data_IF_007540615863
#
_entry.id   IF_007540615863
#
_cell.length_a   1.000
_cell.length_b   1.000
_cell.length_c   1.000
_cell.angle_alpha   90.00
_cell.angle_beta   90.00
_cell.angle_gamma   90.00
#
_symmetry.space_group_name_H-M   'P 1'
#
loop_
_entity.id
_entity.type
_entity.pdbx_description
1 polymer ?
#
# COMPACT_ATOMS: atom_id res chain seq x y z
N UNK A 1 17.70 -29.70 6.51
CA UNK A 1 16.23 -29.17 6.71
C UNK A 1 15.03 -30.26 6.34
N UNK A 2 13.89 -31.10 6.78
CA UNK A 2 13.79 -32.32 6.12
C UNK A 2 12.58 -32.20 5.48
N UNK A 3 12.10 -30.73 5.04
CA UNK A 3 10.89 -30.09 4.46
C UNK A 3 11.47 -29.50 2.76
N UNK A 4 11.51 -30.91 1.71
CA UNK A 4 11.72 -29.98 0.90
C UNK A 4 10.46 -29.13 -0.23
N UNK A 5 10.85 -28.01 -0.50
CA UNK A 5 9.69 -27.27 -0.51
C UNK A 5 9.26 -25.78 0.33
N UNK A 6 9.75 -26.28 1.91
CA UNK A 6 9.29 -25.40 2.43
C UNK A 6 10.17 -23.91 2.67
N UNK A 7 9.60 -22.95 2.83
CA UNK A 7 10.51 -21.71 2.87
C UNK A 7 9.86 -20.84 4.32
N UNK A 8 11.27 -20.90 5.42
CA UNK A 8 10.53 -20.56 6.51
C UNK A 8 10.36 -18.83 6.62
N UNK A 9 9.57 -18.29 7.60
CA UNK A 9 9.08 -16.81 7.39
C UNK A 9 9.29 -16.37 8.98
N UNK A 10 9.27 -17.13 9.93
CA UNK A 10 9.20 -17.04 11.47
C UNK A 10 9.82 -17.83 11.90
N UNK A 11 11.05 -17.44 13.36
CA UNK A 11 11.38 -18.11 13.88
C UNK A 11 11.06 -17.88 15.25
N UNK A 12 10.60 -18.77 16.15
CA UNK A 12 10.26 -18.38 18.10
C UNK A 12 10.96 -19.59 18.73
N UNK A 13 11.50 -19.34 19.67
CA UNK A 13 12.43 -19.80 20.83
C UNK A 13 11.70 -19.73 21.89
N UNK A 14 11.50 -21.58 23.00
CA UNK A 14 10.86 -21.18 23.73
C UNK A 14 11.58 -21.82 24.62
N UNK A 15 11.82 -21.39 26.40
CA UNK A 15 12.91 -22.23 26.82
C UNK A 15 14.19 -22.31 26.32
N UNK A 16 14.65 -21.18 26.15
CA UNK A 16 16.20 -21.16 25.32
C UNK A 16 16.73 -21.06 26.78
N UNK A 17 17.90 -22.08 26.62
CA UNK A 17 18.86 -22.37 27.09
C UNK A 17 18.88 -23.09 28.74
N UNK A 18 17.23 -24.14 28.48
CA UNK A 18 17.09 -25.07 29.53
C UNK A 18 16.69 -26.50 28.30
N UNK A 19 16.71 -27.20 29.20
CA UNK A 19 17.10 -29.09 28.49
C UNK A 19 15.69 -29.14 27.71
N UNK A 20 14.56 -28.65 28.36
CA UNK A 20 13.00 -28.64 27.46
C UNK A 20 13.42 -27.60 26.69
N UNK A 21 14.18 -26.80 26.13
CA UNK A 21 14.07 -25.79 25.07
C UNK A 21 13.64 -26.48 23.37
N UNK A 22 12.85 -25.44 23.10
CA UNK A 22 12.47 -25.58 21.69
C UNK A 22 12.15 -24.56 20.70
N UNK A 23 12.84 -24.90 19.61
CA UNK A 23 12.24 -24.03 18.48
C UNK A 23 11.20 -23.95 17.85
N UNK A 24 10.54 -23.21 17.19
CA UNK A 24 9.60 -23.42 16.18
C UNK A 24 9.75 -22.48 14.87
N UNK A 25 10.08 -23.16 14.02
CA UNK A 25 10.43 -22.61 12.54
C UNK A 25 8.90 -22.37 11.99
N UNK A 26 8.78 -21.87 11.59
CA UNK A 26 6.66 -21.32 11.02
C UNK A 26 6.62 -20.42 9.53
N UNK A 27 6.65 -20.89 8.21
CA UNK A 27 6.35 -20.64 6.77
C UNK A 27 5.28 -21.11 6.10
N UNK A 28 5.88 -21.31 4.66
CA UNK A 28 4.92 -21.73 3.70
C UNK A 28 5.49 -23.12 3.08
N UNK A 29 4.61 -23.93 2.71
CA UNK A 29 4.98 -24.97 1.85
C UNK A 29 4.46 -25.17 0.49
N UNK A 30 5.41 -25.07 -0.58
CA UNK A 30 5.18 -24.84 -1.82
C UNK A 30 3.98 -26.37 -2.43
N UNK A 31 3.07 -25.14 -3.33
CA UNK A 31 2.12 -26.27 -3.70
C UNK A 31 1.25 -26.46 -2.31
N UNK A 32 1.13 -25.71 -1.49
CA UNK A 32 -0.22 -25.55 -0.41
C UNK A 32 -0.55 -24.11 -0.27
N UNK A 33 -2.06 -23.73 -0.41
CA UNK A 33 -2.22 -22.44 -0.61
C UNK A 33 -2.80 -22.17 1.40
N UNK A 34 -1.30 -21.88 2.04
CA UNK A 34 -1.24 -21.47 3.24
C UNK A 34 -0.21 -20.41 3.92
N UNK A 35 -0.47 -20.30 5.29
CA UNK A 35 0.61 -19.02 5.29
C UNK A 35 1.14 -19.67 6.70
N UNK A 36 2.10 -19.04 7.37
CA UNK A 36 3.04 -19.47 8.34
C UNK A 36 2.45 -19.26 9.89
N UNK A 37 1.60 -19.12 9.73
CA UNK A 37 -0.20 -19.32 11.03
C UNK A 37 -0.21 -20.92 10.88
N UNK A 38 -0.27 -21.62 9.98
CA UNK A 38 -0.43 -23.01 9.57
C UNK A 38 0.69 -23.81 9.32
N UNK A 39 1.30 -23.42 8.32
CA UNK A 39 2.87 -24.44 8.59
C UNK A 39 4.12 -23.91 9.70
N UNK A 40 4.11 -25.13 10.54
CA UNK A 40 5.20 -24.71 11.67
C UNK A 40 5.65 -25.84 12.19
N UNK A 41 6.95 -26.18 12.22
CA UNK A 41 7.94 -27.45 12.48
C UNK A 41 8.45 -26.76 13.82
N UNK A 42 8.15 -27.57 15.11
CA UNK A 42 8.79 -27.84 16.22
C UNK A 42 9.62 -28.75 16.23
N UNK A 43 10.98 -28.38 17.11
CA UNK A 43 12.16 -28.88 16.85
C UNK A 43 12.60 -28.79 18.45
N UNK A 44 13.17 -29.77 19.18
CA UNK A 44 13.70 -29.88 20.31
C UNK A 44 15.42 -29.01 20.05
N UNK A 45 15.94 -28.02 21.00
CA UNK A 45 17.15 -27.46 20.80
C UNK A 45 18.18 -28.74 21.07
N UNK A 46 18.11 -29.16 22.05
CA UNK A 46 19.41 -29.86 22.30
C UNK A 46 19.96 -31.04 21.25
N UNK A 47 18.97 -31.70 20.41
CA UNK A 47 19.35 -32.59 19.60
C UNK A 47 18.51 -32.35 17.77
N UNK A 48 17.78 -31.40 17.80
CA UNK A 48 17.62 -30.93 16.93
C UNK A 48 15.83 -31.83 16.20
N UNK A 49 15.47 -32.76 17.51
CA UNK A 49 14.44 -33.72 16.76
C UNK A 49 12.94 -32.96 16.93
N UNK A 50 12.33 -33.75 15.85
CA UNK A 50 10.78 -32.83 15.53
C UNK A 50 9.87 -33.63 16.71
N UNK A 51 9.19 -32.35 17.09
CA UNK A 51 8.18 -32.66 18.39
C UNK A 51 6.81 -32.63 17.70
N UNK A 52 7.08 -31.44 16.95
CA UNK A 52 5.39 -31.52 16.50
C UNK A 52 5.41 -30.78 15.09
N UNK A 53 4.44 -30.97 14.48
CA UNK A 53 4.22 -30.48 12.89
C UNK A 53 2.85 -30.51 12.67
N UNK A 54 2.27 -29.12 12.29
CA UNK A 54 1.38 -28.79 11.62
C UNK A 54 1.53 -28.32 10.17
N UNK A 55 0.53 -28.46 9.69
CA UNK A 55 0.09 -28.66 8.31
C UNK A 55 -1.30 -28.16 7.87
N UNK A 56 -1.52 -27.38 6.88
CA UNK A 56 -2.80 -27.20 6.64
C UNK A 56 -3.24 -28.69 5.64
N UNK A 57 -2.04 -29.02 4.85
CA UNK A 57 -2.26 -30.36 4.38
C UNK A 57 -2.94 -31.68 5.19
N UNK A 58 -3.05 -31.48 6.92
CA UNK A 58 -3.83 -32.35 7.42
C UNK A 58 -4.70 -31.92 7.88
N UNK A 59 -5.56 -31.18 6.97
CA UNK A 59 -7.01 -30.81 8.07
C UNK A 59 -7.91 -31.14 6.97
N UNK A 60 -9.05 -30.89 7.43
CA UNK A 60 -10.41 -31.27 6.34
C UNK A 60 -11.03 -30.47 5.31
N UNK A 61 -11.01 -30.66 4.48
CA UNK A 61 -11.40 -29.90 2.90
C UNK A 61 -11.84 -28.55 3.41
N UNK A 62 -12.66 -28.31 4.16
CA UNK A 62 -13.60 -26.71 4.76
C UNK A 62 -12.82 -25.87 5.42
N UNK A 63 -12.00 -26.52 6.55
CA UNK A 63 -10.95 -26.03 7.54
C UNK A 63 -9.36 -25.38 6.02
N UNK A 64 -9.31 -26.44 5.52
CA UNK A 64 -8.11 -26.02 4.18
C UNK A 64 -9.08 -25.20 3.12
N UNK A 65 -9.91 -25.36 2.93
CA UNK A 65 -10.50 -24.01 1.85
C UNK A 65 -10.34 -22.41 2.82
N UNK A 66 -10.81 -22.52 4.10
CA UNK A 66 -10.29 -21.45 4.77
C UNK A 66 -9.03 -21.28 5.38
N UNK A 67 -8.56 -21.54 5.22
CA UNK A 67 -6.78 -21.49 5.57
C UNK A 67 -6.27 -20.72 3.84
N UNK A 68 -6.83 -21.44 2.69
CA UNK A 68 -6.38 -20.83 1.77
C UNK A 68 -6.79 -19.50 1.45
N UNK A 69 -8.09 -19.17 1.66
CA UNK A 69 -8.41 -17.70 1.94
C UNK A 69 -7.48 -16.74 2.19
N UNK A 70 -6.93 -17.39 3.43
CA UNK A 70 -5.77 -15.84 4.14
C UNK A 70 -4.86 -15.85 3.06
N UNK A 71 -3.75 -16.66 2.11
CA UNK A 71 -2.98 -16.07 1.30
C UNK A 71 -3.34 -15.13 0.59
N UNK A 72 -4.65 -15.40 0.02
CA UNK A 72 -4.96 -15.33 -1.13
C UNK A 72 -5.66 -13.47 -0.72
N UNK A 73 -6.42 -13.05 0.03
CA UNK A 73 -6.66 -12.56 0.98
C UNK A 73 -5.31 -11.15 1.00
N UNK A 74 -4.48 -11.50 0.91
CA UNK A 74 -3.25 -10.72 1.80
C UNK A 74 -1.86 -10.67 0.64
N UNK A 75 -2.67 -11.03 -0.69
CA UNK A 75 -1.45 -11.29 -2.01
C UNK A 75 -0.34 -12.05 -1.69
N UNK A 76 -0.60 -13.08 -0.77
CA UNK A 76 1.19 -13.93 -0.59
C UNK A 76 0.54 -15.36 -1.53
N UNK A 77 1.49 -14.94 -2.26
CA UNK A 77 1.55 -16.09 -3.57
C UNK A 77 2.11 -17.27 -4.05
N UNK A 78 3.46 -16.88 -2.45
CA UNK A 78 4.71 -17.36 -2.59
C UNK A 78 4.78 -18.92 -2.72
N UNK A 79 3.26 -19.69 -2.25
CA UNK A 79 3.35 -21.30 -2.46
C UNK A 79 3.00 -21.75 -4.12
N UNK A 80 3.04 -20.63 -5.00
CA UNK A 80 3.66 -21.35 -6.44
C UNK A 80 4.87 -20.95 -6.79
N UNK A 81 5.39 -20.53 -6.21
CA UNK A 81 7.19 -20.38 -6.50
C UNK A 81 7.56 -19.04 -6.83
N UNK A 82 8.30 -18.71 -7.63
CA UNK A 82 9.09 -17.78 -7.70
C UNK A 82 8.44 -17.08 -8.84
N UNK A 83 7.98 -17.89 -10.28
CA UNK A 83 7.97 -17.36 -11.36
C UNK A 83 6.55 -16.72 -11.24
N UNK A 84 5.38 -17.34 -10.78
CA UNK A 84 3.90 -16.55 -10.61
C UNK A 84 3.65 -15.68 -9.60
N UNK A 85 4.13 -15.97 -8.50
CA UNK A 85 4.00 -14.94 -7.27
C UNK A 85 4.41 -13.62 -7.52
N UNK A 86 5.38 -12.87 -8.76
CA UNK A 86 5.29 -11.63 -8.96
C UNK A 86 4.23 -11.05 -9.53
N UNK A 87 3.69 -12.10 -10.89
CA UNK A 87 2.67 -11.82 -12.13
C UNK A 87 1.04 -11.27 -11.06
N UNK A 88 1.12 -12.21 -10.09
CA UNK A 88 -0.11 -12.63 -9.80
C UNK A 88 -0.40 -11.06 -8.42
N UNK A 89 0.64 -11.26 -7.54
CA UNK A 89 0.85 -9.89 -6.78
C UNK A 89 0.28 -8.48 -7.67
N UNK A 90 1.52 -8.89 -8.83
CA UNK A 90 0.83 -7.26 -9.66
C UNK A 90 -0.38 -7.26 -10.31
N UNK A 91 -1.42 -8.75 -10.70
CA UNK A 91 -2.58 -8.60 -10.80
C UNK A 91 -3.66 -8.50 -9.71
N UNK A 92 -3.37 -8.66 -8.66
CA UNK A 92 -3.90 -8.46 -7.21
C UNK A 92 -3.87 -6.88 -6.90
N UNK A 93 -2.74 -6.60 -7.12
CA UNK A 93 -2.46 -4.91 -6.95
C UNK A 93 -3.75 -3.90 -8.15
N UNK A 94 -3.39 -4.08 -9.25
CA UNK A 94 -3.95 -3.84 -10.48
C UNK A 94 -5.87 -3.95 -9.94
N UNK A 95 -5.97 -5.16 -9.81
CA UNK A 95 -7.37 -5.37 -9.34
C UNK A 95 -7.69 -4.54 -7.98
N UNK A 96 -7.17 -4.50 -7.11
CA UNK A 96 -7.39 -3.33 -6.04
C UNK A 96 -7.84 -2.18 -6.39
N UNK A 97 -6.64 -1.30 -7.17
CA UNK A 97 -6.93 -0.14 -7.69
C UNK A 97 -7.76 0.29 -9.01
N UNK A 98 -7.91 -1.22 -9.58
CA UNK A 98 -9.10 -1.05 -10.11
C UNK A 98 -10.58 -0.67 -9.46
N UNK A 99 -10.90 -1.35 -8.53
CA UNK A 99 -11.56 -1.22 -7.71
C UNK A 99 -11.53 -0.21 -6.66
N UNK A 100 -10.51 0.45 -6.14
CA UNK A 100 -10.42 1.69 -5.96
C UNK A 100 -11.06 3.23 -6.73
N UNK A 101 -10.11 2.74 -8.38
CA UNK A 101 -11.05 3.79 -9.06
C UNK A 101 -12.56 3.67 -9.46
N UNK A 102 -12.93 2.68 -9.63
CA UNK A 102 -14.24 2.22 -9.47
C UNK A 102 -15.31 3.01 -9.06
N UNK A 103 -15.02 2.95 -7.71
CA UNK A 103 -15.37 3.17 -6.06
C UNK A 103 -15.03 4.90 -6.22
N UNK A 104 -13.85 5.71 -6.73
CA UNK A 104 -13.67 7.08 -6.77
C UNK A 104 -14.90 7.89 -7.75
N UNK A 105 -14.49 6.77 -9.17
CA UNK A 105 -15.31 7.95 -10.23
C UNK A 105 -16.77 7.26 -9.85
N UNK A 106 -17.40 6.40 -9.52
CA UNK A 106 -18.46 5.84 -9.22
C UNK A 106 -18.91 7.80 -8.34
N UNK A 107 -18.19 7.69 -6.66
CA UNK A 107 -18.61 9.51 -6.57
C UNK A 107 -18.19 10.65 -6.87
N UNK A 108 -17.54 10.17 -7.49
CA UNK A 108 -17.30 11.31 -8.47
C UNK A 108 -18.16 12.13 -9.63
N UNK A 109 -19.20 10.80 -9.91
CA UNK A 109 -19.74 10.93 -10.71
C UNK A 109 -21.51 11.86 -10.31
N UNK A 110 -21.59 10.68 -8.67
CA UNK A 110 -22.77 10.83 -8.38
C UNK A 110 -22.84 12.51 -7.86
N UNK A 111 -21.45 13.35 -7.49
CA UNK A 111 -21.33 14.61 -6.97
C UNK A 111 -21.50 15.28 -7.83
N UNK A 112 -20.93 15.09 -9.58
CA UNK A 112 -21.40 16.13 -10.15
C UNK A 112 -22.29 16.60 -10.86
N UNK A 113 -23.09 15.21 -11.11
CA UNK A 113 -24.97 15.55 -10.95
C UNK A 113 -25.78 16.56 -10.56
N UNK A 114 -24.93 16.40 -8.65
CA UNK A 114 -25.45 17.10 -7.88
C UNK A 114 -25.11 18.36 -7.98
N UNK A 115 -23.96 18.79 -8.36
CA UNK A 115 -23.22 20.28 -8.56
C UNK A 115 -24.13 21.81 -9.11
N UNK A 116 -25.28 20.72 -9.68
CA UNK A 116 -26.37 22.17 -9.97
C UNK A 116 -26.77 22.70 -9.09
N UNK A 117 -26.92 22.30 -8.26
CA UNK A 117 -27.89 22.86 -7.48
C UNK A 117 -26.67 23.35 -6.08
N UNK A 118 -27.00 24.61 -5.50
CA UNK A 118 -26.16 25.39 -4.84
C UNK A 118 -26.25 24.67 -2.77
N UNK A 119 -26.36 23.22 -3.44
CA UNK A 119 -26.49 22.97 -1.67
C UNK A 119 -24.94 22.70 -0.75
N UNK A 120 -25.01 22.99 0.58
CA UNK A 120 -23.61 23.06 1.38
C UNK A 120 -23.17 21.67 1.64
N UNK A 121 -24.77 20.33 1.55
CA UNK A 121 -23.76 19.16 2.29
C UNK A 121 -23.33 18.60 0.88
N UNK A 122 -23.53 18.70 -0.38
CA UNK A 122 -23.22 18.20 -1.95
C UNK A 122 -21.73 18.50 -1.80
N UNK A 123 -21.03 19.93 -1.26
CA UNK A 123 -19.99 21.10 -1.33
C UNK A 123 -19.38 19.96 -0.75
N UNK A 124 -19.70 20.29 1.20
CA UNK A 124 -19.57 19.28 2.29
C UNK A 124 -18.69 17.52 1.85
N UNK A 125 -19.99 16.78 1.14
CA UNK A 125 -19.07 15.52 0.37
C UNK A 125 -18.12 15.84 -0.64
N UNK A 126 -18.41 16.55 -1.68
CA UNK A 126 -17.33 16.56 -2.22
C UNK A 126 -15.59 17.08 -1.66
N UNK A 127 -15.52 18.11 -0.53
CA UNK A 127 -14.75 18.29 0.13
C UNK A 127 -14.03 16.94 0.67
N UNK A 128 -14.82 16.04 1.61
CA UNK A 128 -14.60 15.15 2.28
C UNK A 128 -13.98 13.94 1.56
N UNK A 129 -14.59 13.93 -0.05
CA UNK A 129 -14.31 12.64 -0.71
C UNK A 129 -12.78 13.15 -1.49
N UNK A 130 -12.54 14.30 -1.82
CA UNK A 130 -11.26 14.41 -1.88
C UNK A 130 -10.23 14.76 -0.55
N UNK A 131 -10.49 14.88 -0.03
CA UNK A 131 -9.58 14.75 1.50
C UNK A 131 -9.23 12.97 1.82
N UNK A 132 -10.54 12.35 1.62
CA UNK A 132 -10.41 11.27 2.07
C UNK A 132 -9.52 10.62 1.08
N UNK A 133 -9.65 10.25 -0.32
CA UNK A 133 -9.24 9.58 -1.57
C UNK A 133 -7.79 10.18 -2.47
N UNK A 134 -7.89 11.57 -2.41
CA UNK A 134 -6.52 12.02 -2.34
C UNK A 134 -5.67 11.77 -1.17
N UNK A 135 -6.39 11.58 0.21
CA UNK A 135 -5.00 11.89 1.28
C UNK A 135 -4.96 10.35 1.79
N UNK A 136 -5.88 9.27 0.88
CA UNK A 136 -5.31 8.36 1.40
C UNK A 136 -3.78 7.67 0.55
N UNK A 137 -3.78 8.56 -0.90
CA UNK A 137 -3.08 8.28 -1.81
C UNK A 137 -1.82 9.03 -0.87
N UNK A 138 -1.42 10.29 -0.78
CA UNK A 138 -1.19 11.08 0.06
C UNK A 138 0.04 10.25 1.41
N UNK A 139 -1.05 9.72 2.01
CA UNK A 139 -0.61 9.10 3.65
C UNK A 139 0.16 7.65 3.15
N UNK A 140 -0.31 6.92 1.92
CA UNK A 140 0.52 5.98 1.69
C UNK A 140 2.07 6.40 1.25
N UNK A 141 1.84 7.22 0.21
CA UNK A 141 3.23 7.94 -0.35
C UNK A 141 4.17 8.06 0.72
N UNK A 142 3.52 9.03 1.87
CA UNK A 142 4.18 9.48 2.79
C UNK A 142 4.82 8.52 3.71
N UNK A 143 4.10 7.18 4.05
CA UNK A 143 4.31 6.20 4.32
C UNK A 143 5.37 5.38 4.01
N UNK A 144 5.39 5.31 2.69
CA UNK A 144 6.56 4.92 2.28
C UNK A 144 7.75 5.38 2.09
N UNK A 145 7.92 6.96 1.98
CA UNK A 145 8.90 7.39 2.09
C UNK A 145 9.73 7.67 3.90
N UNK A 146 8.42 7.44 4.40
CA UNK A 146 8.39 7.48 5.85
C UNK A 146 9.89 5.76 6.75
N UNK A 147 9.33 4.80 5.97
CA UNK A 147 9.68 4.08 5.74
C UNK A 147 11.23 3.34 5.29
N UNK A 148 11.42 4.33 4.37
CA UNK A 148 13.12 4.55 3.77
C UNK A 148 13.80 5.70 4.46
N UNK A 149 13.58 6.14 5.18
CA UNK A 149 14.01 7.15 5.97
C UNK A 149 14.45 6.80 7.21
N UNK A 150 13.37 5.70 8.19
CA UNK A 150 13.43 5.09 9.11
C UNK A 150 14.74 4.17 9.34
N UNK A 151 15.50 3.98 10.28
CA UNK A 151 16.44 3.15 10.75
C UNK A 151 15.77 1.61 10.93
N UNK A 152 16.22 0.55 10.18
CA UNK A 152 16.10 -1.07 10.58
C UNK A 152 15.47 -1.37 11.31
N UNK A 153 16.33 -1.17 12.62
CA UNK A 153 15.45 -1.40 14.30
C UNK A 153 14.35 -0.97 14.55
N UNK A 154 14.31 0.50 13.94
CA UNK A 154 12.90 0.95 14.50
C UNK A 154 11.65 0.12 13.42
N UNK A 155 11.70 -0.17 12.21
CA UNK A 155 10.82 -1.12 11.28
C UNK A 155 9.62 -1.83 12.36
N UNK A 156 10.44 -2.62 13.24
CA UNK A 156 9.65 -3.48 14.50
C UNK A 156 8.88 -2.21 15.32
N UNK A 157 6.83 -2.73 15.11
CA UNK A 157 6.52 -1.76 15.70
C UNK A 157 5.32 -1.63 15.14
N UNK A 158 4.04 -1.14 15.48
CA UNK A 158 2.86 -0.48 15.37
C UNK A 158 2.74 0.61 14.57
N UNK A 159 3.86 1.44 14.61
CA UNK A 159 4.14 2.50 14.30
C UNK A 159 3.82 2.91 12.61
N UNK A 160 4.07 2.26 11.81
CA UNK A 160 3.53 2.11 10.24
C UNK A 160 2.05 2.24 9.98
N UNK A 161 1.58 1.53 10.34
CA UNK A 161 -0.03 1.72 10.75
C UNK A 161 -0.35 2.98 11.34
N UNK A 162 0.16 3.54 12.61
CA UNK A 162 -0.39 4.13 13.48
C UNK A 162 -0.32 5.95 12.59
N UNK A 163 0.52 6.02 11.72
CA UNK A 163 1.43 7.53 11.10
C UNK A 163 0.54 7.11 10.21
N UNK A 164 0.14 6.12 9.03
CA UNK A 164 -0.76 5.92 8.02
C UNK A 164 -2.01 6.61 8.74
N UNK A 165 -2.98 6.12 9.67
CA UNK A 165 -3.97 6.88 9.90
C UNK A 165 -3.70 8.14 10.48
N UNK A 166 -2.98 8.69 11.04
CA UNK A 166 -2.59 10.32 11.30
C UNK A 166 -2.55 10.79 9.82
N UNK A 167 -1.48 10.43 9.28
CA UNK A 167 -1.76 11.16 8.27
C UNK A 167 -3.10 10.96 6.78
N UNK A 168 -3.97 10.42 7.16
CA UNK A 168 -5.23 10.42 6.76
C UNK A 168 -5.93 11.08 7.04
N UNK A 169 -6.52 10.69 8.70
CA UNK A 169 -7.27 11.49 9.35
C UNK A 169 -6.73 12.93 9.15
N UNK A 170 -5.28 13.37 9.43
CA UNK A 170 -5.41 14.73 9.01
C UNK A 170 -5.42 15.07 7.96
N UNK A 171 -5.88 14.50 6.68
CA UNK A 171 -6.23 14.83 5.09
C UNK A 171 -7.37 14.86 5.02
N UNK A 172 -8.29 13.79 5.91
CA UNK A 172 -9.56 14.27 5.63
C UNK A 172 -10.10 15.70 6.78
N UNK A 173 -9.47 15.82 7.99
CA UNK A 173 -9.32 16.72 9.06
C UNK A 173 -9.34 18.25 7.87
N UNK A 174 -8.38 18.14 7.03
CA UNK A 174 -8.04 19.24 6.17
C UNK A 174 -9.11 19.70 4.92
N UNK A 175 -9.90 18.69 4.77
CA UNK A 175 -11.44 18.70 3.85
C UNK A 175 -12.32 19.56 4.86
N UNK A 176 -12.29 19.51 5.80
CA UNK A 176 -13.01 20.00 7.24
C UNK A 176 -12.53 21.56 7.48
N UNK A 177 -11.71 22.03 7.61
CA UNK A 177 -10.59 23.27 8.03
C UNK A 177 -10.17 24.22 7.49
N UNK A 178 -9.73 23.53 6.26
CA UNK A 178 -9.33 24.74 5.18
C UNK A 178 -10.36 25.17 4.35
N UNK A 179 -10.25 26.34 3.80
CA UNK A 179 -10.63 27.47 2.93
C UNK A 179 -12.16 26.47 1.98
N UNK A 180 -12.95 26.72 1.12
CA UNK A 180 -13.65 26.30 0.27
C UNK A 180 -13.00 25.83 -0.93
N UNK A 181 -12.37 27.30 -1.46
CA UNK A 181 -11.75 27.44 -2.74
C UNK A 181 -10.41 26.84 -2.43
N UNK A 182 -10.06 26.33 -1.10
CA UNK A 182 -8.47 25.60 -1.18
C UNK A 182 -8.25 24.86 -2.63
N UNK A 183 -7.44 24.26 -3.42
CA UNK A 183 -7.33 23.28 -4.03
C UNK A 183 -6.58 21.61 -3.54
N UNK A 184 -7.59 21.36 -2.57
CA UNK A 184 -7.10 20.52 -1.47
C UNK A 184 -6.61 19.11 -2.24
N UNK A 185 -7.19 18.51 -2.98
CA UNK A 185 -7.13 16.97 -4.03
C UNK A 185 -5.54 17.92 -4.77
N UNK A 186 -5.32 18.58 -5.33
CA UNK A 186 -4.51 18.82 -5.92
C UNK A 186 -3.12 19.09 -4.91
N UNK A 187 -3.14 19.68 -3.87
CA UNK A 187 -2.21 19.94 -2.47
C UNK A 187 -1.90 18.31 -2.68
N UNK A 188 -3.05 17.44 -1.86
CA UNK A 188 -2.60 16.34 -1.81
C UNK A 188 -1.81 15.30 -2.69
N UNK A 189 -2.14 15.58 -3.93
CA UNK A 189 -1.59 14.53 -4.71
C UNK A 189 -0.47 15.16 -5.11
N UNK A 190 -0.09 16.79 -5.17
CA UNK A 190 1.16 16.84 -5.06
C UNK A 190 2.39 16.06 -4.10
N UNK A 191 2.01 16.63 -2.68
CA UNK A 191 2.40 15.55 -1.24
C UNK A 191 2.85 14.62 -2.09
N UNK A 192 1.63 13.54 -2.43
CA UNK A 192 2.19 12.05 -2.89
C UNK A 192 3.10 11.90 -3.56
N UNK A 193 3.13 12.88 -5.16
CA UNK A 193 3.72 12.70 -5.95
C UNK A 193 5.49 12.99 -5.89
N UNK A 194 5.47 13.96 -5.00
CA UNK A 194 6.48 14.52 -4.13
C UNK A 194 7.35 13.41 -3.30
N UNK A 195 6.77 12.39 -2.51
CA UNK A 195 6.94 11.88 -1.46
C UNK A 195 7.19 10.06 -2.19
N UNK A 196 6.68 10.01 -3.09
CA UNK A 196 6.96 8.92 -4.17
C UNK A 196 8.34 9.12 -4.90
N UNK A 197 8.78 10.15 -5.29
CA UNK A 197 10.09 10.51 -5.89
C UNK A 197 10.91 10.41 -4.98
N UNK A 198 10.94 11.16 -3.85
CA UNK A 198 11.61 11.33 -2.11
C UNK A 198 12.19 10.23 -2.02
N UNK A 199 10.65 9.33 -1.71
CA UNK A 199 11.24 7.79 -1.46
C UNK A 199 11.64 7.23 -2.47
N UNK A 200 12.19 6.93 -3.75
CA UNK A 200 12.86 6.44 -4.75
C UNK A 200 14.38 6.81 -4.49
N UNK A 201 14.42 8.42 -4.08
CA UNK A 201 15.94 8.50 -4.00
C UNK A 201 16.32 8.21 -2.76
N UNK A 202 15.27 8.33 -1.57
CA UNK A 202 15.91 7.87 -0.72
C UNK A 202 16.25 5.90 -0.67
N UNK A 203 15.81 5.44 -1.19
CA UNK A 203 16.26 4.01 -1.38
C UNK A 203 17.44 3.68 -1.86
N UNK A 204 17.22 4.10 -3.80
CA UNK A 204 18.16 4.30 -4.30
C UNK A 204 19.83 5.07 -4.41
N UNK A 205 19.45 5.91 -3.27
CA UNK A 205 20.94 6.89 -2.72
C UNK A 205 21.79 5.96 -2.08
N UNK A 206 21.61 5.11 -1.24
CA UNK A 206 22.56 4.31 -0.12
C UNK A 206 23.60 3.45 -1.06
N UNK A 207 22.24 2.97 -2.62
CA UNK A 207 22.86 1.26 -2.99
C UNK A 207 23.57 2.36 -4.04
N UNK A 208 23.35 3.29 -4.66
CA UNK A 208 24.70 4.18 -5.61
C UNK A 208 25.77 4.51 -5.53
N UNK A 209 25.69 4.85 -3.68
CA UNK A 209 27.14 5.45 -3.02
C UNK A 209 27.89 4.01 -2.52
N UNK A 210 27.24 2.67 -2.88
CA UNK A 210 28.17 1.41 -2.66
C UNK A 210 28.19 0.54 -4.21
N UNK A 211 27.88 1.55 -5.31
CA UNK A 211 28.78 1.26 -6.60
C UNK A 211 27.47 0.09 -7.13
N UNK A 212 26.61 -0.33 -6.09
CA UNK A 212 25.88 -1.57 -6.41
C UNK A 212 24.49 -1.10 -6.96
N UNK A 213 23.60 -2.12 -7.80
CA UNK A 213 22.28 -1.43 -8.33
C UNK A 213 21.44 -2.68 -7.13
N UNK A 214 20.09 -1.98 -6.80
CA UNK A 214 19.04 -2.67 -6.50
C UNK A 214 18.34 -3.35 -7.54
N UNK A 215 17.20 -4.21 -7.03
CA UNK A 215 16.11 -4.12 -7.88
C UNK A 215 15.18 -2.91 -8.20
N UNK A 216 15.59 -2.43 -9.36
CA UNK A 216 14.75 -1.20 -9.47
C UNK A 216 13.37 -1.46 -10.01
N UNK A 217 12.51 -2.38 -9.85
CA UNK A 217 11.15 -2.16 -9.90
C UNK A 217 10.48 -1.69 -9.11
N UNK A 218 10.44 -1.93 -7.74
CA UNK A 218 9.49 -0.45 -6.81
C UNK A 218 10.00 1.03 -6.91
N UNK A 219 11.13 1.11 -7.62
CA UNK A 219 12.03 2.65 -7.81
C UNK A 219 11.38 3.12 -8.76
N UNK A 220 11.50 2.63 -10.06
CA UNK A 220 10.71 2.89 -11.30
C UNK A 220 8.91 2.77 -11.37
N UNK A 221 8.52 2.11 -10.17
CA UNK A 221 7.17 2.63 -9.85
C UNK A 221 6.75 3.25 -9.51
N UNK A 222 7.18 3.67 -8.06
CA UNK A 222 7.39 5.20 -7.81
C UNK A 222 7.78 6.41 -8.21
N UNK A 223 8.84 6.21 -9.03
CA UNK A 223 9.06 7.39 -10.10
C UNK A 223 8.05 7.62 -10.75
N UNK A 224 7.43 6.64 -11.72
CA UNK A 224 6.10 6.66 -12.32
C UNK A 224 4.98 6.92 -11.88
N UNK A 225 5.00 6.29 -10.65
CA UNK A 225 3.50 7.33 -10.04
C UNK A 225 3.91 8.86 -9.70
N UNK A 226 5.08 9.25 -9.12
CA UNK A 226 5.18 10.32 -8.88
C UNK A 226 5.21 11.56 -10.04
N UNK A 227 5.47 10.70 -10.69
CA UNK A 227 5.37 11.56 -12.22
C UNK A 227 4.30 11.79 -12.29
N UNK A 228 3.36 11.00 -12.80
CA UNK A 228 2.00 11.28 -12.83
C UNK A 228 1.35 11.99 -11.91
N UNK A 229 1.16 11.59 -11.14
CA UNK A 229 0.87 12.74 -9.88
C UNK A 229 1.06 14.08 -9.84
N UNK A 230 2.70 14.95 -9.97
CA UNK A 230 2.40 15.48 -10.17
C UNK A 230 2.23 16.48 -11.49
N UNK A 231 1.96 15.55 -12.29
CA UNK A 231 1.53 16.03 -13.91
C UNK A 231 0.42 16.29 -13.30
N UNK A 232 -0.86 15.49 -12.64
CA UNK A 232 -1.99 15.53 -12.69
C UNK A 232 -2.27 16.54 -11.90
N UNK A 233 -1.77 17.06 -11.13
CA UNK A 233 -1.53 18.34 -10.32
C UNK A 233 -1.51 19.30 -10.44
N UNK A 234 -0.01 19.37 -11.51
CA UNK A 234 -0.31 20.62 -12.74
C UNK A 234 -1.26 20.72 -13.56
N UNK A 235 -1.97 19.66 -14.16
CA UNK A 235 -3.08 20.24 -15.33
C UNK A 235 -3.88 20.53 -14.37
N UNK A 236 -4.46 20.09 -12.95
CA UNK A 236 -5.41 21.01 -12.13
C UNK A 236 -4.95 22.76 -12.24
N UNK A 237 -4.19 22.97 -11.79
CA UNK A 237 -3.20 24.38 -11.73
C UNK A 237 -3.81 24.95 -12.38
N UNK A 238 -3.36 24.42 -14.13
CA UNK A 238 -3.46 24.99 -15.50
C UNK A 238 -4.87 25.22 -15.66
N UNK A 239 -6.36 24.53 -15.32
CA UNK A 239 -6.92 24.64 -15.71
C UNK A 239 -7.71 25.48 -15.04
N UNK A 240 -7.51 26.14 -13.56
CA UNK A 240 -7.87 26.66 -12.87
C UNK A 240 -7.51 28.15 -12.86
N UNK A 241 -6.51 27.87 -14.09
CA UNK A 241 -5.94 29.60 -14.73
C UNK A 241 -7.07 30.18 -15.45
N UNK A 242 -7.39 31.75 -14.91
CA UNK A 242 -8.31 32.49 -15.72
C UNK A 242 -7.63 32.15 -17.65
N UNK A 243 -8.24 32.37 -18.44
CA UNK A 243 -8.00 32.32 -19.87
C UNK A 243 -7.25 33.31 -20.11
N UNK A 244 -5.68 33.89 -20.76
CA UNK A 244 -4.62 34.37 -20.65
C UNK A 244 -5.23 35.56 -21.65
N UNK A 245 -6.31 35.50 -22.83
CA UNK A 245 -7.29 36.44 -23.28
C UNK A 245 -8.37 36.51 -23.38
N UNK A 246 -8.83 37.74 -22.72
CA UNK A 246 -10.18 38.33 -22.48
C UNK A 246 -10.72 38.21 -24.08
N UNK A 247 -11.78 37.15 -23.96
CA UNK A 247 -12.29 37.34 -24.96
C UNK A 247 -13.04 38.71 -25.67
N UNK A 248 -12.28 39.79 -26.19
CA UNK A 248 -13.25 40.70 -26.88
C UNK A 248 -14.04 40.34 -27.42
N UNK A 249 -15.21 40.18 -27.03
CA UNK A 249 -17.10 40.34 -27.67
C UNK A 249 -16.93 41.52 -27.91
N UNK A 250 -15.79 42.47 -28.77
CA UNK A 250 -16.89 43.25 -29.80
C UNK A 250 -17.58 42.39 -30.66
N UNK A 251 -19.07 43.19 -30.40
CA UNK A 251 -19.42 43.32 -31.59
C UNK A 251 -21.00 44.25 -30.55
N UNK A 252 -20.70 45.58 -30.47
CA UNK A 252 -21.61 46.20 -30.43
C UNK A 252 -22.17 46.52 -31.98
N UNK A 253 -23.58 46.31 -32.57
CA UNK A 253 -24.65 46.68 -33.40
C UNK A 253 -25.99 47.01 -32.52
N UNK A 254 -26.06 48.38 -32.45
CA UNK A 254 -27.59 49.04 -32.43
C UNK A 254 -28.26 48.40 -33.53
#
# INVERSE_FOLDING_TARGET
MRAPGFVAQRLSLSHAGDVAGSVEIAGIQRGLPSTANFERHRYRLADGALLDERSSAQRGFWLRAFIAVQPLHFAQYQWLGPGWSAALRGLHLAMGLGACLLCASGLYLWLQRRASAPDARVRLLQRLSQGFCAGLVAAAALLLLGLQLVPSELLAGPWPGRLFLVLWAAAGLAALLLPGDWPLARGLLGVAGLACLAAAVAHLAPWLMRGRLPALGPDLTLILCGALLIRHAWMQARAAAPPAHPRVTGDHHA
#
